data_IF_597796861923
#
_entry.id   IF_597796861923
#
_cell.length_a   1.000
_cell.length_b   1.000
_cell.length_c   1.000
_cell.angle_alpha   90.00
_cell.angle_beta   90.00
_cell.angle_gamma   90.00
#
_symmetry.space_group_name_H-M   'P 1'
#
loop_
_entity.id
_entity.type
_entity.pdbx_description
1 polymer ?
#
# COMPACT_ATOMS: atom_id res chain seq x y z
N UNK A 1 38.44 42.26 -24.29
CA UNK A 1 38.12 40.91 -24.26
C UNK A 1 37.44 40.57 -22.56
N UNK A 2 36.44 41.15 -21.82
CA UNK A 2 36.13 40.84 -20.93
C UNK A 2 34.69 40.45 -20.30
N UNK A 3 34.10 40.97 -21.36
CA UNK A 3 31.99 40.71 -21.56
C UNK A 3 31.66 38.78 -21.24
N UNK A 4 32.78 38.36 -22.02
CA UNK A 4 32.18 36.90 -22.73
C UNK A 4 32.18 35.95 -21.51
N UNK A 5 33.22 35.96 -20.55
CA UNK A 5 33.49 35.10 -19.73
C UNK A 5 32.96 35.14 -18.37
N UNK A 6 31.84 36.65 -18.41
CA UNK A 6 31.07 36.63 -16.47
C UNK A 6 29.79 36.21 -17.34
N UNK A 7 29.43 36.03 -18.75
CA UNK A 7 28.18 35.79 -18.97
C UNK A 7 28.41 34.06 -18.91
N UNK A 8 29.44 33.32 -19.16
CA UNK A 8 29.61 31.60 -18.78
C UNK A 8 29.23 31.72 -17.42
N UNK A 9 30.28 32.03 -16.73
CA UNK A 9 30.17 31.92 -15.16
C UNK A 9 28.92 32.46 -14.26
N UNK A 10 28.08 33.49 -14.59
CA UNK A 10 26.70 33.27 -14.68
C UNK A 10 25.94 32.61 -15.09
N UNK A 11 26.07 31.67 -16.16
CA UNK A 11 25.24 30.82 -16.60
C UNK A 11 25.35 29.18 -15.92
N UNK A 12 26.36 28.90 -15.17
CA UNK A 12 27.46 27.93 -14.57
C UNK A 12 26.60 28.01 -12.93
N UNK A 13 26.88 29.32 -13.06
CA UNK A 13 26.47 29.04 -11.53
C UNK A 13 24.65 29.48 -11.57
N UNK A 14 23.55 29.54 -12.10
CA UNK A 14 22.44 29.39 -12.56
C UNK A 14 22.35 27.76 -12.17
N UNK A 15 22.66 27.09 -13.58
CA UNK A 15 22.45 25.44 -13.95
C UNK A 15 23.41 24.76 -12.15
N UNK A 16 24.00 24.84 -11.42
CA UNK A 16 24.62 24.50 -9.93
C UNK A 16 23.67 24.78 -9.07
N UNK A 17 23.17 25.52 -9.34
CA UNK A 17 21.51 25.98 -8.24
C UNK A 17 20.77 25.18 -8.26
N UNK A 18 19.88 24.98 -9.82
CA UNK A 18 18.98 24.31 -10.34
C UNK A 18 19.22 23.04 -9.59
N UNK A 19 20.36 22.47 -9.75
CA UNK A 19 20.47 21.05 -9.72
C UNK A 19 20.57 20.41 -8.38
N UNK A 20 20.82 21.36 -7.54
CA UNK A 20 20.80 21.43 -5.94
C UNK A 20 19.28 21.02 -4.95
N UNK A 21 17.88 21.69 -6.07
CA UNK A 21 16.82 21.85 -5.53
C UNK A 21 15.96 20.35 -6.06
N UNK A 22 16.45 19.16 -7.22
CA UNK A 22 15.74 18.07 -7.03
C UNK A 22 15.94 17.13 -6.52
N UNK A 23 17.25 17.21 -5.54
CA UNK A 23 17.85 16.28 -4.40
C UNK A 23 17.08 15.80 -3.41
N UNK A 24 15.87 16.54 -3.00
CA UNK A 24 14.71 16.52 -1.92
C UNK A 24 13.85 15.55 -2.29
N UNK A 25 13.69 14.87 -3.45
CA UNK A 25 12.91 13.27 -3.08
C UNK A 25 13.61 12.37 -2.21
N UNK A 26 13.37 12.18 -0.98
CA UNK A 26 13.70 11.32 0.13
C UNK A 26 12.67 10.64 -0.30
N UNK A 27 13.05 9.06 -0.82
CA UNK A 27 11.77 7.61 -0.29
C UNK A 27 11.24 7.67 0.85
N UNK A 28 9.96 8.13 1.28
CA UNK A 28 9.15 8.04 2.53
C UNK A 28 9.30 6.43 2.50
N UNK A 29 10.17 6.26 3.37
CA UNK A 29 10.72 4.98 3.56
C UNK A 29 9.58 4.66 4.91
N UNK A 30 8.44 3.92 4.29
CA UNK A 30 7.03 3.83 5.25
C UNK A 30 7.52 2.76 6.05
N UNK A 31 7.90 2.84 7.08
CA UNK A 31 8.26 1.73 8.21
C UNK A 31 6.56 1.02 8.14
N UNK A 32 6.61 -0.05 7.63
CA UNK A 32 5.59 -1.17 7.45
C UNK A 32 5.08 -1.04 9.40
N UNK A 33 4.07 -1.39 9.86
CA UNK A 33 4.30 -1.69 11.55
C UNK A 33 4.10 -3.29 11.19
N UNK A 34 4.84 -3.83 11.89
CA UNK A 34 4.79 -5.14 12.22
C UNK A 34 3.67 -6.07 12.78
N UNK A 35 2.62 -6.91 12.08
CA UNK A 35 1.70 -7.51 13.17
C UNK A 35 2.19 -8.53 13.62
N UNK A 36 1.69 -8.61 14.91
CA UNK A 36 1.75 -10.15 15.44
C UNK A 36 0.57 -11.20 15.40
N UNK A 37 1.17 -12.22 15.28
CA UNK A 37 -0.08 -13.32 15.13
C UNK A 37 -1.52 -13.46 15.65
N UNK A 38 -1.17 -12.98 17.06
CA UNK A 38 -2.03 -12.59 17.79
C UNK A 38 -2.85 -11.34 18.02
N UNK A 39 -2.32 -10.66 17.55
CA UNK A 39 -2.72 -9.08 17.52
C UNK A 39 -3.83 -9.54 15.51
N UNK A 40 -3.08 -10.96 15.10
CA UNK A 40 -4.17 -10.66 13.61
C UNK A 40 -5.32 -11.36 13.84
N UNK A 41 -4.71 -12.49 14.96
CA UNK A 41 -5.85 -13.37 15.21
C UNK A 41 -7.32 -12.68 15.97
N UNK A 42 -6.56 -11.72 16.76
CA UNK A 42 -7.91 -10.88 17.85
C UNK A 42 -8.50 -10.39 16.74
N UNK A 43 -8.09 -9.37 15.91
CA UNK A 43 -8.69 -8.81 14.59
C UNK A 43 -9.37 -9.37 13.85
N UNK A 44 -9.09 -10.71 13.43
CA UNK A 44 -10.01 -11.65 12.66
C UNK A 44 -11.39 -11.95 13.81
N UNK A 45 -11.45 -12.06 14.69
CA UNK A 45 -12.15 -12.96 15.35
C UNK A 45 -13.47 -11.37 15.49
N UNK A 46 -12.34 -10.12 15.39
CA UNK A 46 -13.96 -9.19 15.66
C UNK A 46 -14.52 -8.92 14.17
N UNK A 47 -15.72 -9.86 14.12
CA UNK A 47 -16.36 -9.32 13.09
C UNK A 47 -17.15 -8.57 13.18
N UNK A 48 -17.53 -7.50 13.30
CA UNK A 48 -17.88 -6.17 13.37
C UNK A 48 -16.95 -4.94 12.63
N UNK A 49 -15.62 -5.48 12.95
CA UNK A 49 -14.27 -5.15 12.18
C UNK A 49 -14.33 -5.51 10.91
N UNK A 50 -14.21 -7.08 10.98
CA UNK A 50 -13.86 -7.53 9.63
C UNK A 50 -14.87 -7.46 8.66
N UNK A 51 -16.36 -6.83 9.04
CA UNK A 51 -17.69 -7.12 8.62
C UNK A 51 -17.23 -5.61 7.93
N UNK A 52 -16.70 -4.23 8.60
CA UNK A 52 -16.67 -3.10 8.33
C UNK A 52 -15.12 -3.26 7.11
N UNK A 53 -14.81 -3.38 6.78
CA UNK A 53 -13.18 -3.93 5.89
C UNK A 53 -13.78 -4.90 5.03
N UNK A 54 -14.84 -5.33 4.69
CA UNK A 54 -15.12 -6.51 3.91
C UNK A 54 -15.91 -5.33 2.76
N UNK A 55 -17.18 -4.50 3.82
CA UNK A 55 -17.56 -3.11 3.02
C UNK A 55 -16.85 -1.95 2.04
N UNK A 56 -15.67 -1.98 2.77
CA UNK A 56 -15.02 -0.90 2.57
C UNK A 56 -14.35 -1.44 0.80
N UNK A 57 -13.52 -2.87 1.01
CA UNK A 57 -12.97 -3.67 0.00
C UNK A 57 -14.20 -3.36 -1.13
N UNK A 58 -15.35 -3.59 -0.84
CA UNK A 58 -16.61 -3.47 -1.60
C UNK A 58 -17.20 -2.53 -2.33
N UNK A 59 -16.74 -1.35 -1.44
CA UNK A 59 -16.97 -0.06 -1.83
C UNK A 59 -18.74 0.75 -1.28
N UNK A 60 -19.09 -0.42 -0.52
CA UNK A 60 -20.20 -0.43 0.38
C UNK A 60 -20.34 0.45 1.32
N UNK A 61 -18.94 1.18 1.93
CA UNK A 61 -18.39 1.76 3.20
C UNK A 61 -17.22 2.78 2.73
N UNK A 62 -16.89 4.06 3.80
CA UNK A 62 -15.70 4.58 3.87
C UNK A 62 -14.78 3.65 4.47
N UNK A 63 -13.34 3.53 3.71
CA UNK A 63 -12.41 2.67 4.52
C UNK A 63 -11.28 3.38 5.38
N UNK A 64 -11.28 3.22 6.17
CA UNK A 64 -10.09 3.69 7.46
C UNK A 64 -8.67 3.13 6.59
N UNK A 65 -7.85 3.86 7.26
CA UNK A 65 -6.50 3.57 6.90
C UNK A 65 -6.02 2.31 6.40
N UNK A 66 -6.03 1.53 7.48
CA UNK A 66 -5.63 -0.24 7.08
C UNK A 66 -6.53 -0.74 5.93
N UNK A 67 -8.32 -0.23 5.92
CA UNK A 67 -8.93 -0.80 4.91
C UNK A 67 -8.29 -0.18 3.38
N UNK A 68 -7.88 1.53 3.42
CA UNK A 68 -7.16 1.73 2.07
C UNK A 68 -6.01 1.21 1.62
N UNK A 69 -5.24 0.78 2.65
CA UNK A 69 -3.99 -0.04 2.02
C UNK A 69 -4.13 -1.26 1.55
N UNK A 70 -5.19 -2.25 1.98
CA UNK A 70 -5.95 -3.59 1.95
C UNK A 70 -6.37 -3.38 0.73
N UNK A 71 -7.14 -2.90 0.47
CA UNK A 71 -8.02 -2.34 -0.63
C UNK A 71 -6.87 -2.23 -2.21
N UNK A 72 -6.04 -1.41 -1.45
CA UNK A 72 -4.86 -1.40 -2.59
C UNK A 72 -4.55 -2.37 -3.13
N UNK A 73 -3.97 -3.05 -1.87
CA UNK A 73 -3.20 -4.32 -2.31
C UNK A 73 -4.20 -5.74 -2.73
N UNK A 74 -5.22 -5.73 -2.84
CA UNK A 74 -6.53 -6.53 -3.32
C UNK A 74 -6.41 -7.44 -4.21
N UNK A 75 -5.95 -6.40 -5.54
CA UNK A 75 -5.70 -7.13 -7.21
C UNK A 75 -4.59 -7.70 -6.94
N UNK A 76 -3.71 -7.54 -6.52
CA UNK A 76 -2.23 -7.94 -6.72
C UNK A 76 -2.37 -9.48 -5.79
N UNK A 77 -2.52 -9.25 -4.05
CA UNK A 77 -2.87 -10.44 -3.69
C UNK A 77 -3.53 -11.67 -3.77
N UNK A 78 -4.93 -11.12 -4.32
CA UNK A 78 -5.70 -12.54 -5.44
C UNK A 78 -5.06 -13.06 -6.59
N UNK A 79 -4.27 -12.36 -7.04
CA UNK A 79 -3.82 -12.40 -8.22
C UNK A 79 -2.72 -13.94 -8.49
N UNK A 80 -2.21 -14.00 -6.49
CA UNK A 80 -1.09 -14.68 -6.04
C UNK A 80 -0.07 -14.30 -6.15
N UNK A 81 0.55 -12.98 -6.28
CA UNK A 81 1.58 -11.73 -6.32
C UNK A 81 1.89 -11.26 -4.96
N UNK A 82 2.74 -11.39 -4.53
CA UNK A 82 3.16 -9.75 -3.48
C UNK A 82 4.37 -9.98 -3.63
N UNK A 83 5.40 -9.32 -4.33
CA UNK A 83 6.87 -9.51 -4.75
C UNK A 83 7.43 -8.53 -3.52
N UNK A 84 6.41 -7.40 -2.72
CA UNK A 84 6.79 -6.75 -1.91
C UNK A 84 6.85 -7.02 -0.10
N UNK A 85 5.99 -8.23 -0.19
CA UNK A 85 5.75 -9.06 0.75
C UNK A 85 6.74 -9.93 1.71
N UNK A 86 6.65 -10.08 3.35
CA UNK A 86 7.81 -10.66 3.64
C UNK A 86 6.95 -12.36 3.79
N UNK A 87 7.56 -13.31 4.26
CA UNK A 87 7.19 -14.44 4.38
C UNK A 87 6.20 -14.56 5.66
N UNK A 88 6.51 -13.71 6.45
CA UNK A 88 5.32 -13.76 7.22
C UNK A 88 4.13 -12.70 6.72
N UNK A 89 4.26 -11.69 6.16
CA UNK A 89 2.97 -11.21 5.74
C UNK A 89 2.52 -11.90 4.66
N UNK A 90 2.82 -12.85 3.74
CA UNK A 90 2.79 -13.88 3.10
C UNK A 90 1.89 -15.15 4.06
N UNK A 91 2.22 -15.23 4.97
CA UNK A 91 1.68 -16.60 6.13
C UNK A 91 0.46 -15.96 6.62
N UNK A 92 0.09 -14.66 6.81
CA UNK A 92 -0.92 -13.87 7.54
C UNK A 92 -1.86 -13.43 6.59
N UNK A 93 -1.41 -13.20 5.53
CA UNK A 93 -2.39 -13.12 4.46
C UNK A 93 -3.22 -14.31 3.97
N UNK A 94 -2.54 -15.27 3.85
CA UNK A 94 -3.19 -16.50 2.98
C UNK A 94 -4.15 -17.19 4.35
N UNK A 95 -4.07 -16.75 5.79
CA UNK A 95 -4.70 -17.02 6.88
C UNK A 95 -6.31 -15.83 6.82
N UNK A 96 -5.84 -14.99 6.17
CA UNK A 96 -7.06 -14.00 6.28
C UNK A 96 -8.05 -14.19 5.39
N UNK A 97 -7.56 -14.91 4.19
CA UNK A 97 -8.32 -15.31 2.67
C UNK A 97 -8.55 -16.38 3.13
N UNK A 98 -8.45 -17.67 3.82
CA UNK A 98 -8.85 -18.47 4.25
C UNK A 98 -10.25 -18.43 5.53
N UNK A 99 -9.80 -17.19 6.09
CA UNK A 99 -10.44 -17.10 7.33
C UNK A 99 -12.05 -16.37 6.44
N UNK A 100 -12.07 -15.19 5.45
CA UNK A 100 -12.93 -15.12 4.98
C UNK A 100 -13.32 -16.03 4.07
N UNK A 101 -12.98 -17.05 3.47
CA UNK A 101 -13.68 -17.95 2.73
C UNK A 101 -14.43 -18.51 3.62
N UNK A 102 -14.20 -18.64 5.05
CA UNK A 102 -14.96 -19.45 5.79
C UNK A 102 -16.29 -19.11 6.49
N UNK A 103 -15.68 -17.66 6.83
CA UNK A 103 -16.75 -16.88 7.56
C UNK A 103 -17.53 -16.30 6.96
N UNK A 104 -17.37 -15.48 5.73
CA UNK A 104 -18.12 -14.23 5.19
C UNK A 104 -17.96 -14.87 3.73
N UNK A 105 -18.45 -15.66 3.23
CA UNK A 105 -18.62 -16.32 2.43
C UNK A 105 -19.56 -15.29 1.23
N UNK A 106 -20.41 -14.56 1.42
CA UNK A 106 -20.96 -13.95 0.41
C UNK A 106 -20.15 -13.27 0.23
N UNK A 107 -19.78 -12.29 1.00
CA UNK A 107 -19.00 -11.00 1.00
C UNK A 107 -17.19 -11.31 0.26
N UNK A 108 -16.73 -12.48 0.26
CA UNK A 108 -15.84 -13.02 -0.35
C UNK A 108 -15.98 -13.34 -2.02
N UNK A 109 -16.95 -13.64 -2.26
CA UNK A 109 -17.50 -13.83 -3.16
C UNK A 109 -17.60 -12.45 -4.18
N UNK A 110 -18.29 -11.84 -3.70
CA UNK A 110 -18.07 -10.55 -3.71
C UNK A 110 -16.80 -10.26 -4.38
N UNK A 111 -16.29 -9.84 -3.71
CA UNK A 111 -14.57 -9.50 -3.72
C UNK A 111 -13.71 -9.94 -4.88
N UNK A 112 -14.04 -11.13 -5.10
CA UNK A 112 -13.52 -12.14 -6.00
C UNK A 112 -14.11 -11.50 -6.99
N UNK A 113 -15.37 -10.87 -7.87
CA UNK A 113 -15.98 -10.53 -8.31
C UNK A 113 -15.46 -9.07 -8.87
N UNK A 114 -15.40 -8.67 -7.96
CA UNK A 114 -14.90 -7.11 -7.88
C UNK A 114 -12.98 -7.30 -8.49
N UNK A 115 -12.06 -7.84 -8.46
CA UNK A 115 -10.69 -7.94 -8.47
C UNK A 115 -10.49 -8.98 -9.14
N UNK A 116 -11.02 -10.04 -9.44
CA UNK A 116 -10.17 -11.42 -10.55
C UNK A 116 -10.84 -11.01 -11.45
N UNK A 117 -11.73 -10.09 -12.10
CA UNK A 117 -12.23 -9.89 -13.57
C UNK A 117 -11.02 -9.16 -14.62
#
# INVERSE_FOLDING_TARGET
MLCRTSDITMLVALILVTIAAIVSCRPATTERPSISDEALESTLKDKRYMQRQLKCALGEAPCDPVGRRLKSLAPLVLQGSCGQCSPQEQRQIRKVLSYMQVNFPKEWNKILKQYSG
#
